data_IF_379154466556
#
_entry.id   IF_379154466556
#
_cell.length_a   1.000
_cell.length_b   1.000
_cell.length_c   1.000
_cell.angle_alpha   90.00
_cell.angle_beta   90.00
_cell.angle_gamma   90.00
#
_symmetry.space_group_name_H-M   'P 1'
#
loop_
_entity.id
_entity.type
_entity.pdbx_description
1 polymer ?
#
# COMPACT_ATOMS: atom_id res chain seq x y z
N UNK A 1 -3.06 -8.36 -41.44
CA UNK A 1 -2.13 -7.39 -40.42
C UNK A 1 -2.14 -8.16 -38.95
N UNK A 2 -1.80 -9.12 -38.46
CA UNK A 2 -1.70 -9.40 -37.37
C UNK A 2 -1.39 -8.41 -36.76
N UNK A 3 -1.88 -7.74 -35.68
CA UNK A 3 -1.06 -6.66 -34.39
C UNK A 3 -0.39 -7.59 -33.45
N UNK A 4 0.79 -7.40 -33.38
CA UNK A 4 1.47 -9.10 -32.50
C UNK A 4 1.40 -7.12 -31.30
N UNK A 5 0.81 -7.86 -30.37
CA UNK A 5 0.93 -6.81 -28.87
C UNK A 5 2.37 -7.23 -28.22
N UNK A 6 2.79 -5.97 -27.89
CA UNK A 6 4.02 -6.12 -27.73
C UNK A 6 3.94 -5.84 -25.73
N UNK A 7 4.32 -7.42 -25.57
CA UNK A 7 4.73 -7.55 -24.02
C UNK A 7 4.80 -6.09 -23.02
N UNK A 8 5.72 -5.49 -23.40
CA UNK A 8 5.80 -4.06 -22.36
C UNK A 8 4.53 -3.55 -22.43
N UNK A 9 3.83 -3.16 -23.56
CA UNK A 9 2.31 -2.69 -23.31
C UNK A 9 1.73 -3.06 -22.72
N UNK A 10 1.16 -4.51 -22.37
CA UNK A 10 0.43 -5.79 -21.38
C UNK A 10 0.69 -5.45 -20.13
N UNK A 11 2.45 -5.58 -19.81
CA UNK A 11 2.64 -5.19 -18.71
C UNK A 11 2.04 -4.22 -18.11
N UNK A 12 2.91 -2.84 -19.12
CA UNK A 12 2.31 -1.56 -18.60
C UNK A 12 1.11 -1.12 -18.39
N UNK A 13 -0.38 -1.76 -19.26
CA UNK A 13 -1.32 -1.96 -18.68
C UNK A 13 -2.20 -2.40 -17.42
N UNK A 14 -1.23 -3.54 -17.48
CA UNK A 14 -1.79 -4.59 -16.30
C UNK A 14 -1.26 -3.59 -14.86
N UNK A 15 -0.01 -3.16 -15.00
CA UNK A 15 0.06 -2.05 -13.62
C UNK A 15 -0.75 -1.19 -13.61
N UNK A 16 -1.09 -0.39 -14.76
CA UNK A 16 -1.79 0.90 -14.79
C UNK A 16 -3.02 0.11 -14.35
N UNK A 17 -4.03 -0.75 -14.61
CA UNK A 17 -5.31 -1.21 -14.41
C UNK A 17 -5.05 -1.42 -12.57
N UNK A 18 -3.86 -2.02 -12.19
CA UNK A 18 -3.75 -2.55 -10.34
C UNK A 18 -3.74 -0.85 -9.80
N UNK A 19 -2.88 0.13 -10.59
CA UNK A 19 -2.60 1.09 -9.84
C UNK A 19 -3.98 1.68 -9.56
N UNK A 20 -4.49 2.07 -11.35
CA UNK A 20 -6.52 2.38 -10.57
C UNK A 20 -7.10 1.76 -9.92
N UNK A 21 -7.14 0.54 -9.57
CA UNK A 21 -7.84 -0.55 -8.71
C UNK A 21 -7.68 -0.21 -7.03
N UNK A 22 -6.28 0.53 -6.52
CA UNK A 22 -6.01 0.76 -5.39
C UNK A 22 -6.35 2.45 -5.07
N UNK A 23 -6.50 2.95 -5.69
CA UNK A 23 -6.45 4.28 -6.31
C UNK A 23 -8.18 4.50 -5.90
N UNK A 24 -8.51 3.83 -6.39
CA UNK A 24 -9.98 3.80 -6.54
C UNK A 24 -10.67 3.26 -5.17
N UNK A 25 -10.20 2.00 -4.76
CA UNK A 25 -9.91 1.29 -3.34
C UNK A 25 -9.24 2.31 -2.40
N UNK A 26 -8.61 3.10 -2.68
CA UNK A 26 -8.32 4.09 -1.18
C UNK A 26 -9.43 5.08 -1.64
N UNK A 27 -9.65 5.64 -2.47
CA UNK A 27 -10.92 6.58 -2.47
C UNK A 27 -12.12 6.74 -1.76
N UNK A 28 -12.31 5.41 -2.27
CA UNK A 28 -13.80 4.47 -1.45
C UNK A 28 -13.54 4.31 -0.10
N UNK A 29 -12.32 3.84 0.40
CA UNK A 29 -12.15 3.00 1.59
C UNK A 29 -11.83 4.22 3.11
N UNK A 30 -11.18 5.52 2.40
CA UNK A 30 -10.51 6.32 3.20
C UNK A 30 -11.30 7.56 3.36
N UNK A 31 -11.97 8.32 4.58
CA UNK A 31 -12.70 9.50 4.34
C UNK A 31 -11.65 10.79 5.24
N UNK A 32 -12.03 12.10 4.71
CA UNK A 32 -11.11 13.21 4.65
C UNK A 32 -12.05 13.55 6.49
N UNK A 33 -11.37 13.74 7.35
CA UNK A 33 -12.06 14.54 8.32
C UNK A 33 -12.46 15.75 7.94
N UNK A 34 -14.19 16.26 8.63
CA UNK A 34 -14.39 17.47 8.49
C UNK A 34 -13.62 18.43 9.02
N UNK A 35 -12.87 19.79 8.16
CA UNK A 35 -11.99 20.75 8.69
C UNK A 35 -10.59 20.39 8.79
N UNK A 36 -10.16 19.13 8.68
CA UNK A 36 -8.81 18.64 7.30
C UNK A 36 -8.78 19.14 6.31
N UNK A 37 -7.95 19.53 5.44
CA UNK A 37 -8.04 18.98 4.42
C UNK A 37 -7.13 18.02 3.84
N UNK A 38 -7.17 17.36 2.40
CA UNK A 38 -6.50 16.43 2.29
C UNK A 38 -4.88 16.00 2.68
N UNK A 39 -4.57 15.01 3.34
CA UNK A 39 -3.08 15.20 3.96
C UNK A 39 -2.40 15.30 2.26
N UNK A 40 -1.43 16.35 2.59
CA UNK A 40 -0.59 16.34 1.14
C UNK A 40 0.38 15.32 0.75
N UNK A 41 0.84 14.69 2.34
CA UNK A 41 1.55 13.40 2.10
C UNK A 41 0.84 12.07 1.18
N UNK A 42 -0.36 11.78 1.79
CA UNK A 42 -1.40 11.04 0.95
C UNK A 42 -1.27 10.84 -0.60
N UNK A 43 -1.01 12.45 -1.04
CA UNK A 43 -0.78 12.56 -2.44
C UNK A 43 0.64 12.30 -3.04
N UNK A 44 1.48 12.29 -2.09
CA UNK A 44 2.84 11.74 -2.73
C UNK A 44 3.02 10.56 -3.06
N UNK A 45 2.35 8.99 -2.40
CA UNK A 45 2.32 8.09 -2.94
C UNK A 45 1.86 7.84 -4.06
N UNK A 46 0.39 8.25 -3.96
CA UNK A 46 -0.10 8.16 -5.21
C UNK A 46 0.44 8.99 -6.83
N UNK A 47 0.76 10.34 -6.21
CA UNK A 47 2.26 10.55 -7.36
C UNK A 47 3.46 9.76 -7.66
N UNK A 48 3.98 9.01 -6.85
CA UNK A 48 4.58 7.78 -6.92
C UNK A 48 4.50 7.00 -7.48
N UNK A 49 3.18 6.45 -7.30
CA UNK A 49 3.09 5.39 -8.35
C UNK A 49 2.64 5.78 -9.98
N UNK A 50 1.99 7.01 -10.04
CA UNK A 50 1.89 7.30 -11.47
C UNK A 50 3.63 7.68 -11.55
N UNK A 51 4.39 8.24 -11.13
CA UNK A 51 6.09 8.70 -11.79
C UNK A 51 6.47 7.35 -12.11
N UNK A 52 6.05 6.07 -11.15
CA UNK A 52 6.91 4.80 -11.86
C UNK A 52 6.22 4.23 -12.94
N UNK A 53 5.17 4.56 -13.96
CA UNK A 53 4.37 3.99 -14.95
C UNK A 53 5.28 5.43 -15.80
N UNK A 54 5.38 6.41 -15.45
CA UNK A 54 5.63 7.72 -16.78
C UNK A 54 6.81 7.34 -17.21
N UNK A 55 7.69 6.90 -16.29
CA UNK A 55 9.10 6.45 -16.83
C UNK A 55 9.49 5.76 -18.21
N UNK A 56 9.75 6.69 -18.74
CA UNK A 56 10.01 6.02 -20.21
C UNK A 56 11.22 5.74 -20.62
N UNK A 57 11.80 5.31 -19.63
CA UNK A 57 13.16 4.12 -20.32
C UNK A 57 12.91 2.88 -20.54
N UNK A 58 13.48 2.70 -21.51
CA UNK A 58 13.54 1.19 -22.40
C UNK A 58 13.79 0.45 -21.76
N UNK A 59 12.77 -0.61 -20.96
CA UNK A 59 13.24 -1.67 -19.97
C UNK A 59 13.19 -2.76 -20.46
N UNK A 60 15.05 -3.31 -20.17
CA UNK A 60 15.16 -5.09 -20.97
C UNK A 60 14.02 -5.64 -19.33
N UNK A 61 13.51 -6.16 -20.79
CA UNK A 61 12.29 -6.97 -19.68
C UNK A 61 13.24 -8.83 -19.01
N UNK A 62 13.74 -8.44 -17.88
CA UNK A 62 13.98 -10.00 -17.55
C UNK A 62 12.87 -10.63 -17.18
N UNK A 63 12.96 -11.09 -18.24
CA UNK A 63 11.97 -12.28 -18.21
C UNK A 63 11.37 -13.08 -17.10
N UNK A 64 12.49 -13.57 -15.97
CA UNK A 64 12.58 -14.40 -14.60
C UNK A 64 12.05 -13.33 -13.47
N UNK A 65 12.18 -11.92 -13.99
CA UNK A 65 11.94 -11.07 -12.65
C UNK A 65 10.36 -10.64 -13.20
N UNK A 66 9.46 -10.97 -14.05
CA UNK A 66 8.71 -10.31 -14.20
C UNK A 66 7.54 -11.54 -13.77
N UNK A 67 7.84 -12.60 -13.50
CA UNK A 67 6.90 -13.70 -13.22
C UNK A 67 6.79 -13.54 -11.63
N UNK A 68 7.60 -13.17 -10.81
CA UNK A 68 7.27 -13.10 -9.16
C UNK A 68 6.84 -12.07 -8.83
N UNK A 69 7.26 -10.30 -10.09
CA UNK A 69 6.90 -9.30 -9.91
C UNK A 69 5.12 -9.08 -10.33
N UNK A 70 5.29 -9.89 -10.95
CA UNK A 70 3.41 -10.26 -11.19
C UNK A 70 2.90 -10.68 -10.29
N UNK A 71 3.30 -12.15 -9.04
CA UNK A 71 2.65 -12.71 -8.77
C UNK A 71 2.83 -11.49 -7.11
N UNK A 72 3.66 -10.68 -7.27
CA UNK A 72 3.67 -9.87 -5.66
C UNK A 72 2.65 -8.58 -6.14
N UNK A 73 2.03 -8.08 -7.05
CA UNK A 73 1.14 -7.45 -7.24
C UNK A 73 -0.13 -7.86 -7.12
N UNK A 74 -0.12 -8.89 -7.82
CA UNK A 74 -1.65 -9.75 -7.35
C UNK A 74 -1.63 -9.61 -6.25
N UNK A 75 -0.79 -10.06 -5.41
CA UNK A 75 -0.25 -10.24 -3.87
C UNK A 75 -1.04 -8.84 -2.94
N UNK A 76 -0.23 -7.53 -3.74
CA UNK A 76 -0.98 -6.52 -2.92
C UNK A 76 -2.01 -6.49 -3.62
N UNK A 77 -2.92 -6.44 -4.56
CA UNK A 77 -4.29 -6.54 -4.65
C UNK A 77 -5.48 -7.54 -3.79
N UNK A 78 -4.82 -8.44 -3.82
CA UNK A 78 -5.85 -9.57 -2.93
C UNK A 78 -5.44 -9.26 -1.35
N UNK A 79 -4.42 -8.60 -0.94
CA UNK A 79 -3.90 -8.04 0.53
C UNK A 79 -5.06 -6.96 0.23
N UNK A 80 -5.14 -5.85 -0.31
CA UNK A 80 -5.87 -4.71 0.10
C UNK A 80 -6.95 -5.07 -0.27
N UNK A 81 -8.27 -5.86 -0.82
CA UNK A 81 -9.02 -6.30 -0.64
C UNK A 81 -9.19 -7.31 0.20
N UNK A 82 -8.57 -7.73 0.97
CA UNK A 82 -9.12 -8.29 2.13
C UNK A 82 -8.88 -7.38 2.95
N UNK A 83 -8.04 -6.64 3.43
CA UNK A 83 -8.48 -5.67 4.58
C UNK A 83 -9.53 -5.06 4.07
N UNK A 84 -9.40 -4.49 2.65
CA UNK A 84 -10.90 -3.78 2.60
C UNK A 84 -12.39 -4.54 3.17
N UNK A 85 -12.27 -5.73 2.92
CA UNK A 85 -13.32 -6.67 3.43
C UNK A 85 -13.64 -7.25 4.45
N UNK A 86 -12.27 -7.01 5.15
CA UNK A 86 -12.34 -7.59 6.76
C UNK A 86 -12.90 -5.87 7.79
N UNK A 87 -12.92 -4.71 6.88
CA UNK A 87 -13.51 -3.80 7.83
C UNK A 87 -15.10 -3.21 8.00
N UNK A 88 -15.63 -4.22 7.06
CA UNK A 88 -17.24 -4.01 6.99
C UNK A 88 -18.03 -2.94 6.27
N UNK A 89 -17.11 -2.06 5.53
CA UNK A 89 -17.59 -0.98 5.04
C UNK A 89 -17.55 0.19 5.81
N UNK A 90 -16.96 0.23 7.01
CA UNK A 90 -16.38 1.41 7.77
C UNK A 90 -15.27 1.69 7.13
N UNK A 91 -15.29 3.36 7.50
CA UNK A 91 -15.00 4.32 6.67
C UNK A 91 -13.32 4.22 7.89
N UNK A 92 -12.21 4.57 7.58
CA UNK A 92 -10.99 4.89 8.11
C UNK A 92 -10.21 6.51 7.12
N UNK A 93 -10.16 7.11 8.55
CA UNK A 93 -9.54 8.23 8.58
C UNK A 93 -8.25 8.35 7.41
N UNK A 94 -8.03 9.22 6.70
CA UNK A 94 -6.75 9.51 6.00
C UNK A 94 -5.65 9.37 6.87
N UNK A 95 -4.67 9.22 6.57
CA UNK A 95 -2.73 8.98 7.17
C UNK A 95 -2.92 10.45 7.46
N UNK A 96 -2.33 10.56 8.55
CA UNK A 96 -1.97 12.06 9.65
C UNK A 96 -3.02 12.24 9.90
N UNK A 97 -4.59 11.83 9.93
CA UNK A 97 -5.45 13.01 10.46
C UNK A 97 -5.06 13.16 12.19
N UNK A 98 -5.73 13.72 12.70
CA UNK A 98 -5.44 14.17 14.30
C UNK A 98 -6.42 13.54 14.94
N UNK A 99 -7.54 12.85 14.21
CA UNK A 99 -8.43 11.96 15.30
C UNK A 99 -8.15 11.28 16.32
N UNK A 100 -8.71 11.10 17.20
CA UNK A 100 -8.91 9.88 18.06
C UNK A 100 -9.06 8.83 17.18
N UNK A 101 -8.37 7.30 17.17
CA UNK A 101 -8.91 6.15 17.25
C UNK A 101 -9.89 5.80 18.27
N UNK A 102 -10.91 5.29 17.79
CA UNK A 102 -12.14 4.76 18.65
C UNK A 102 -12.75 3.45 18.44
N UNK A 103 -11.83 2.77 17.55
CA UNK A 103 -12.10 1.32 17.41
C UNK A 103 -10.62 0.35 16.82
N UNK A 104 -10.46 -0.76 17.49
CA UNK A 104 -9.21 -1.23 16.95
C UNK A 104 -9.53 -2.57 16.04
N UNK A 105 -9.09 -2.49 15.11
CA UNK A 105 -9.35 -3.65 14.10
C UNK A 105 -8.11 -4.81 14.36
N UNK A 106 -8.73 -6.05 14.46
CA UNK A 106 -7.72 -7.19 14.68
C UNK A 106 -8.10 -8.25 13.93
N UNK A 107 -9.26 -8.30 12.68
CA UNK A 107 -9.88 -9.13 12.39
C UNK A 107 -9.00 -9.40 10.71
N UNK A 108 -9.32 -10.44 9.68
CA UNK A 108 -8.80 -10.57 8.60
C UNK A 108 -6.88 -10.31 8.53
N UNK A 109 -6.27 -9.42 7.65
CA UNK A 109 -4.93 -9.33 7.66
C UNK A 109 -4.59 -9.05 8.75
N UNK A 110 -4.95 -7.70 9.41
CA UNK A 110 -4.95 -7.10 10.53
C UNK A 110 -4.75 -8.24 11.94
N UNK A 111 -5.17 -9.26 11.58
CA UNK A 111 -4.34 -10.09 13.05
C UNK A 111 -2.80 -10.61 12.74
N UNK A 112 -2.72 -10.64 11.22
CA UNK A 112 -1.20 -10.66 11.45
C UNK A 112 0.08 -9.25 10.91
N UNK A 113 -0.19 -8.30 10.51
CA UNK A 113 0.28 -7.15 10.05
C UNK A 113 -0.89 -5.77 10.81
N UNK A 114 -0.55 -5.11 11.27
CA UNK A 114 -1.04 -3.65 11.76
C UNK A 114 -1.32 -2.72 10.50
N UNK A 115 -0.40 -3.02 9.41
CA UNK A 115 -0.84 -1.93 8.59
C UNK A 115 -1.17 -2.51 7.05
N UNK A 116 -2.02 -3.31 6.80
CA UNK A 116 -2.46 -4.19 6.00
C UNK A 116 -2.69 -3.29 4.24
N UNK A 117 -3.14 -2.38 4.27
CA UNK A 117 -2.88 -1.02 3.20
C UNK A 117 -2.31 -0.91 3.10
N UNK A 118 -1.07 0.19 3.59
CA UNK A 118 0.32 0.23 3.47
C UNK A 118 1.04 -0.91 3.06
N UNK A 119 1.09 -2.35 3.60
CA UNK A 119 1.95 -3.32 2.98
C UNK A 119 1.11 -3.63 1.73
N UNK A 120 0.22 -3.61 1.38
CA UNK A 120 -0.44 -3.84 -0.05
C UNK A 120 0.26 -3.12 -0.61
N UNK A 121 0.41 -1.61 -0.48
CA UNK A 121 0.82 -0.48 -1.55
C UNK A 121 2.34 -0.70 -1.83
N UNK A 122 3.42 -0.79 -0.69
CA UNK A 122 4.99 -1.04 -1.02
C UNK A 122 5.27 -2.39 -1.30
N UNK A 123 4.32 -3.60 -1.40
CA UNK A 123 3.93 -4.53 -2.32
C UNK A 123 3.86 -4.32 -3.58
N UNK A 124 2.91 -3.46 -3.90
CA UNK A 124 2.86 -3.15 -5.34
C UNK A 124 4.32 -2.12 -5.95
N UNK A 125 4.55 -1.49 -5.25
CA UNK A 125 5.47 -0.18 -5.59
C UNK A 125 6.77 -1.41 -6.34
N UNK A 126 6.60 -2.13 -4.93
CA UNK A 126 8.66 -3.04 -4.98
C UNK A 126 7.90 -4.15 -6.12
N UNK A 127 6.97 -4.91 -6.47
CA UNK A 127 6.86 -5.56 -7.43
C UNK A 127 6.60 -4.64 -9.18
N UNK A 128 6.62 -3.27 -8.89
CA UNK A 128 6.45 -2.56 -10.20
C UNK A 128 8.58 -2.48 -10.51
N UNK A 129 9.12 -1.93 -9.49
CA UNK A 129 10.65 -2.11 -9.04
C UNK A 129 11.46 -3.17 -9.39
N UNK A 130 10.61 -4.63 -9.20
CA UNK A 130 11.26 -5.70 -9.43
C UNK A 130 11.01 -6.14 -11.02
N UNK A 131 9.48 -5.82 -11.59
CA UNK A 131 8.98 -6.20 -13.17
C UNK A 131 9.86 -5.05 -14.13
N UNK A 132 10.47 -4.49 -13.55
CA UNK A 132 10.60 -2.83 -14.07
C UNK A 132 12.20 -1.92 -13.22
N UNK A 133 12.99 -2.82 -13.51
CA UNK A 133 14.25 -1.88 -12.52
C UNK A 133 14.77 -0.71 -13.17
N UNK A 134 14.80 0.31 -12.38
CA UNK A 134 15.68 1.34 -12.74
C UNK A 134 15.70 2.04 -11.78
N UNK A 135 17.16 3.07 -11.26
CA UNK A 135 17.57 3.92 -10.16
C UNK A 135 16.06 4.77 -9.64
N UNK A 136 15.27 5.61 -10.81
CA UNK A 136 14.07 6.43 -10.50
C UNK A 136 12.84 5.37 -9.66
N UNK A 137 12.78 4.08 -9.98
CA UNK A 137 11.94 3.25 -9.49
C UNK A 137 12.06 3.04 -8.27
N UNK A 138 13.68 2.70 -7.59
CA UNK A 138 14.04 2.31 -6.61
C UNK A 138 14.23 3.11 -5.40
N UNK A 139 14.20 4.50 -5.82
CA UNK A 139 14.11 5.91 -5.18
C UNK A 139 12.85 6.12 -4.83
N UNK A 140 11.54 6.30 -5.86
CA UNK A 140 10.58 6.02 -5.79
C UNK A 140 9.84 5.62 -4.71
N UNK A 141 10.46 4.27 -4.69
CA UNK A 141 9.93 3.03 -3.88
C UNK A 141 10.56 3.39 -2.54
N UNK A 142 11.75 3.65 -2.62
CA UNK A 142 12.58 3.52 -1.02
C UNK A 142 11.54 5.33 -0.40
N UNK A 143 11.96 6.04 -0.85
CA UNK A 143 11.01 7.17 -0.69
C UNK A 143 9.58 7.22 -0.31
N UNK A 144 8.71 5.93 -0.83
CA UNK A 144 7.43 5.69 -0.27
C UNK A 144 7.55 4.82 0.82
N UNK A 145 8.42 3.86 1.03
CA UNK A 145 8.58 3.17 2.07
C UNK A 145 8.86 3.90 3.49
N UNK A 146 9.66 4.92 3.39
CA UNK A 146 9.82 6.14 4.52
C UNK A 146 8.64 6.92 4.63
N UNK A 147 7.96 6.94 3.55
CA UNK A 147 6.67 7.85 4.06
C UNK A 147 5.90 6.95 4.81
N UNK A 148 5.02 5.92 4.18
CA UNK A 148 4.40 4.69 4.51
C UNK A 148 4.97 4.49 6.21
N UNK A 149 6.30 4.49 6.59
CA UNK A 149 6.90 3.59 7.47
C UNK A 149 6.45 5.08 8.72
N UNK A 150 6.57 6.24 8.26
CA UNK A 150 6.65 7.53 8.54
C UNK A 150 4.99 7.73 9.15
N UNK A 151 4.20 7.32 8.48
CA UNK A 151 2.73 7.43 8.76
C UNK A 151 2.29 6.29 9.77
N UNK A 152 2.61 5.10 9.40
CA UNK A 152 2.60 3.70 10.47
C UNK A 152 3.09 3.89 11.77
N UNK A 153 4.17 5.09 12.02
CA UNK A 153 4.37 5.32 13.19
C UNK A 153 3.91 6.51 14.17
N UNK A 154 3.21 6.85 12.79
CA UNK A 154 2.26 8.01 13.02
C UNK A 154 0.77 7.30 13.85
N UNK A 155 0.26 6.72 13.23
CA UNK A 155 -1.39 5.91 13.78
C UNK A 155 -0.32 4.65 15.09
N UNK A 156 0.72 4.07 14.71
CA UNK A 156 0.85 3.76 16.39
C UNK A 156 0.48 4.20 17.66
N UNK A 157 1.53 5.72 17.07
CA UNK A 157 1.22 6.55 18.18
C UNK A 157 0.15 7.28 19.21
N UNK A 158 -0.91 7.45 18.42
CA UNK A 158 -2.26 7.74 18.35
C UNK A 158 -3.20 6.60 19.08
N UNK A 159 -2.73 5.23 18.74
CA UNK A 159 -3.22 4.18 19.52
C UNK A 159 -2.54 3.96 20.65
N UNK A 160 -1.47 4.33 21.05
CA UNK A 160 -0.46 3.95 22.01
C UNK A 160 -1.50 5.46 23.20
N UNK A 161 -1.65 6.30 22.45
CA UNK A 161 -2.25 7.88 23.29
C UNK A 161 -3.46 7.80 24.16
N UNK A 162 -4.51 6.56 22.93
CA UNK A 162 -5.63 6.60 23.03
C UNK A 162 -6.68 6.14 24.37
N UNK A 163 -8.00 6.30 24.57
CA UNK A 163 -8.15 5.13 25.27
C UNK A 163 -7.96 3.78 25.17
N UNK A 164 -7.64 3.48 23.53
CA UNK A 164 -7.46 1.91 23.32
C UNK A 164 -6.03 1.32 23.50
N UNK A 165 -5.63 1.90 24.30
CA UNK A 165 -3.81 1.87 24.43
C UNK A 165 -4.00 0.59 25.19
N UNK A 166 -4.51 0.09 26.55
CA UNK A 166 -4.28 -1.25 27.03
C UNK A 166 -4.92 -2.38 26.04
N UNK A 167 -6.00 -2.25 24.94
CA UNK A 167 -5.66 -3.66 24.16
C UNK A 167 -4.63 -3.31 22.99
N UNK A 168 -4.43 -2.01 22.36
CA UNK A 168 -3.22 -2.03 21.16
C UNK A 168 -2.43 -2.30 21.85
N UNK A 169 -1.57 -2.66 22.62
CA UNK A 169 -0.33 -3.34 23.18
C UNK A 169 0.22 -4.48 22.82
N UNK A 170 -1.16 -5.61 23.86
CA UNK A 170 -1.02 -6.56 23.84
C UNK A 170 -1.21 -7.06 21.82
N UNK A 171 -1.93 -6.15 21.38
CA UNK A 171 -2.21 -6.42 19.97
C UNK A 171 -0.48 -6.03 18.95
N UNK A 172 -0.48 -5.14 19.31
CA UNK A 172 1.18 -4.85 18.89
C UNK A 172 1.93 -5.90 19.00
N UNK A 173 2.43 -6.31 20.30
CA UNK A 173 3.41 -7.55 20.42
C UNK A 173 3.17 -8.85 19.60
N UNK A 174 1.86 -8.87 18.90
CA UNK A 174 2.05 -10.52 18.57
C UNK A 174 1.56 -10.17 17.05
N UNK A 175 1.44 -8.47 16.26
CA UNK A 175 1.64 -8.38 15.06
C UNK A 175 2.41 -7.90 14.52
N UNK A 176 2.79 -7.74 13.15
CA UNK A 176 4.03 -7.05 12.46
C UNK A 176 3.99 -5.84 12.16
N UNK A 177 4.46 -4.76 11.90
CA UNK A 177 3.83 -3.82 11.10
C UNK A 177 3.30 -3.92 9.67
N UNK A 178 4.11 -4.46 8.99
CA UNK A 178 3.83 -4.54 7.44
C UNK A 178 4.04 -6.31 6.82
N UNK A 179 4.97 -6.74 7.71
CA UNK A 179 4.75 -8.40 7.45
C UNK A 179 4.33 -8.97 8.74
N UNK A 180 3.74 -9.67 8.90
CA UNK A 180 3.67 -11.29 9.76
C UNK A 180 4.71 -11.53 10.84
N UNK A 181 4.45 -11.15 11.88
CA UNK A 181 5.64 -11.52 13.05
C UNK A 181 5.67 -13.06 12.67
N UNK A 182 7.45 -13.47 12.53
CA UNK A 182 7.40 -14.99 13.10
C UNK A 182 7.85 -15.15 14.15
N UNK A 183 6.61 -15.73 14.69
CA UNK A 183 6.53 -16.33 16.50
C UNK A 183 8.07 -17.01 16.65
N UNK A 184 9.09 -16.35 16.93
CA UNK A 184 10.27 -17.27 17.49
C UNK A 184 10.29 -17.71 18.78
#
# INVERSE_FOLDING_TARGET
>A
MSATINPHQVLTFFVAAAFIRLTVGAVTTFRIVPGEGPPRRSELVSLGFWAMLIEGTPVQLNSWLVVPGCVGMVGALVLFDWARRSIRGQYFSYVFSNDIPTMLWTGGPFAYIRNPFYASYLLAMASVALMMPSLIRLLVFAGAAMLLTSAARHEERKFAQSPLSSEYEPYKQRTGRFLPKILA
#
